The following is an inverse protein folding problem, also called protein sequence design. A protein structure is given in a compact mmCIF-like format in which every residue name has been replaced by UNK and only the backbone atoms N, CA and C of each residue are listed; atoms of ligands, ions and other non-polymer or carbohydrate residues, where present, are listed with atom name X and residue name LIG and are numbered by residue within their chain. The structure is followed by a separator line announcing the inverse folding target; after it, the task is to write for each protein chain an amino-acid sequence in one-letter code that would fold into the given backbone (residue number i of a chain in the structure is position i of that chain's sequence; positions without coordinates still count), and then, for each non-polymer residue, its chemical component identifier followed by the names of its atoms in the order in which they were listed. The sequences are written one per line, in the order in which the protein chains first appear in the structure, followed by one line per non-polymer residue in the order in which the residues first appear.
data_IF_280504564182
#
_entry.id   IF_280504564182
#
_cell.length_a   1.000
_cell.length_b   1.000
_cell.length_c   1.000
_cell.angle_alpha   90.00
_cell.angle_beta   90.00
_cell.angle_gamma   90.00
#
_symmetry.space_group_name_H-M   'P 1'
#
loop_
_entity.id
_entity.type
_entity.pdbx_description
1 polymer ?
#
# COMPACT_ATOMS: atom_id res chain seq x y z
N UNK A 1 -24.92 12.24 -0.89
CA UNK A 1 -24.20 12.14 0.56
C UNK A 1 -23.42 11.10 0.89
N UNK A 2 -22.14 11.17 0.62
CA UNK A 2 -21.60 10.04 0.50
C UNK A 2 -20.63 9.63 1.47
N UNK A 3 -20.94 8.55 2.19
CA UNK A 3 -20.14 8.54 3.44
C UNK A 3 -18.93 7.99 3.19
N UNK A 4 -17.49 8.21 3.51
CA UNK A 4 -16.20 8.37 3.45
C UNK A 4 -16.14 7.48 4.58
N UNK A 5 -16.12 6.25 4.35
CA UNK A 5 -15.90 4.74 5.72
C UNK A 5 -14.32 5.15 5.84
N UNK A 6 -13.83 5.80 6.61
CA UNK A 6 -12.57 5.87 7.43
C UNK A 6 -12.09 4.77 7.78
N UNK A 7 -11.15 4.00 6.95
CA UNK A 7 -10.66 2.60 7.16
C UNK A 7 -9.83 2.78 8.96
N UNK A 8 -10.18 2.47 9.68
CA UNK A 8 -9.68 2.05 10.77
C UNK A 8 -8.74 1.21 10.27
N UNK A 9 -7.30 1.19 11.03
CA UNK A 9 -6.54 0.08 11.99
C UNK A 9 -4.49 0.62 11.75
N UNK A 10 -4.09 1.60 12.06
CA UNK A 10 -2.68 0.85 13.05
C UNK A 10 -2.66 -0.78 13.48
N UNK A 11 -2.90 -1.95 13.14
CA UNK A 11 -2.78 -2.95 14.05
C UNK A 11 -0.85 -3.24 13.39
N UNK A 12 -0.73 -3.87 15.12
CA UNK A 12 0.72 -4.78 14.82
C UNK A 12 0.40 -6.05 14.97
N UNK A 13 0.45 -6.78 13.80
CA UNK A 13 0.19 -8.34 13.54
C UNK A 13 0.73 -8.75 14.94
N UNK A 14 -0.17 -9.61 15.66
CA UNK A 14 0.16 -10.46 16.86
C UNK A 14 1.88 -11.38 16.76
N UNK A 15 2.75 -10.47 17.79
CA UNK A 15 3.39 -11.28 18.24
C UNK A 15 2.82 -12.74 19.14
N UNK A 16 2.83 -14.05 19.14
CA UNK A 16 2.28 -15.13 20.30
C UNK A 16 2.83 -15.20 21.11
N UNK A 17 1.48 -14.78 21.96
CA UNK A 17 1.61 -15.17 23.06
C UNK A 17 0.84 -16.58 23.54
N UNK A 18 1.11 -17.90 23.52
CA UNK A 18 0.50 -18.76 23.75
C UNK A 18 -0.30 -18.34 24.96
N UNK A 19 -1.70 -18.98 25.19
CA UNK A 19 -2.26 -19.54 26.30
C UNK A 19 -3.57 -18.40 26.95
N UNK A 20 -4.58 -18.47 26.85
CA UNK A 20 -5.77 -18.57 27.93
C UNK A 20 -7.26 -18.75 27.52
N UNK A 21 -7.39 -20.57 27.04
CA UNK A 21 -8.75 -21.13 27.26
C UNK A 21 -9.91 -20.20 26.95
N UNK A 22 -10.54 -21.24 26.05
CA UNK A 22 -12.10 -21.17 25.93
C UNK A 22 -12.75 -21.47 24.31
N UNK A 23 -12.57 -22.53 23.83
CA UNK A 23 -13.47 -23.59 22.95
C UNK A 23 -15.15 -22.72 22.69
N UNK A 24 -15.36 -22.14 21.89
CA UNK A 24 -16.56 -22.70 20.90
C UNK A 24 -17.09 -21.90 19.87
N UNK A 25 -17.02 -23.16 18.91
CA UNK A 25 -17.85 -22.91 17.81
C UNK A 25 -17.91 -21.63 16.42
N UNK A 26 -17.73 -21.57 15.56
CA UNK A 26 -19.42 -21.90 14.35
C UNK A 26 -18.62 -21.79 12.76
N UNK A 27 -19.25 -22.58 12.18
CA UNK A 27 -19.31 -22.80 10.55
C UNK A 27 -18.31 -21.46 9.75
N UNK A 28 -17.45 -21.90 9.36
CA UNK A 28 -16.89 -21.18 8.32
C UNK A 28 -18.12 -20.89 7.12
N UNK A 29 -18.40 -19.76 7.31
CA UNK A 29 -18.96 -18.72 6.24
C UNK A 29 -18.22 -18.57 5.10
N UNK A 30 -18.13 -18.70 4.43
CA UNK A 30 -17.33 -18.05 2.85
C UNK A 30 -18.02 -16.71 2.89
N UNK A 31 -17.32 -15.83 3.37
CA UNK A 31 -17.28 -14.71 3.51
C UNK A 31 -17.51 -13.91 1.81
N UNK A 32 -18.84 -13.38 1.41
CA UNK A 32 -18.79 -12.92 0.24
C UNK A 32 -17.46 -11.90 -0.28
N UNK A 33 -16.16 -12.21 -1.35
CA UNK A 33 -15.52 -11.45 -1.53
C UNK A 33 -16.18 -10.64 -2.10
N UNK A 34 -15.75 -8.81 -2.10
CA UNK A 34 -15.76 -7.58 -2.23
C UNK A 34 -15.82 -7.92 -3.77
N UNK A 35 -16.72 -7.32 -4.48
CA UNK A 35 -16.37 -7.71 -6.06
C UNK A 35 -15.80 -6.86 -7.08
N UNK A 36 -15.12 -5.57 -6.00
CA UNK A 36 -14.11 -4.97 -6.52
C UNK A 36 -12.78 -5.44 -5.86
N UNK A 37 -12.56 -6.15 -4.64
CA UNK A 37 -11.03 -6.50 -4.38
C UNK A 37 -11.31 -7.96 -5.32
N UNK A 38 -12.27 -9.29 -6.11
CA UNK A 38 -12.60 -10.26 -6.94
C UNK A 38 -11.93 -9.52 -8.34
N UNK A 39 -12.30 -8.41 -8.67
CA UNK A 39 -12.12 -8.38 -9.66
C UNK A 39 -10.75 -7.70 -9.88
N UNK A 40 -10.25 -6.66 -8.50
CA UNK A 40 -8.71 -6.35 -8.83
C UNK A 40 -7.52 -7.43 -8.75
N UNK A 41 -8.45 -8.74 -8.40
CA UNK A 41 -7.40 -9.94 -8.20
C UNK A 41 -7.50 -10.98 -9.57
N UNK A 42 -8.46 -10.41 -10.54
CA UNK A 42 -8.49 -11.26 -12.09
C UNK A 42 -8.03 -10.12 -13.03
N UNK A 43 -7.09 -9.11 -12.28
CA UNK A 43 -6.81 -7.87 -13.43
C UNK A 43 -4.78 -8.52 -13.27
N UNK A 44 -4.80 -8.58 -14.98
CA UNK A 44 -3.63 -7.93 -15.10
C UNK A 44 -2.60 -7.22 -15.18
N UNK A 45 -1.58 -7.39 -13.84
CA UNK A 45 -0.25 -6.49 -13.50
C UNK A 45 0.66 -6.56 -14.85
N UNK A 46 1.56 -5.44 -15.33
CA UNK A 46 2.44 -5.27 -15.78
C UNK A 46 3.64 -4.62 -14.96
N UNK A 47 4.76 -5.54 -14.18
CA UNK A 47 5.52 -5.05 -13.16
C UNK A 47 6.54 -4.72 -14.34
N UNK A 48 7.42 -3.62 -14.15
CA UNK A 48 8.32 -2.81 -13.92
C UNK A 48 9.30 -2.60 -12.87
N UNK A 49 10.90 -3.43 -12.97
CA UNK A 49 11.79 -3.20 -12.25
C UNK A 49 12.64 -1.49 -12.17
N UNK A 50 13.03 -1.04 -11.30
CA UNK A 50 14.21 0.12 -11.63
C UNK A 50 15.12 -0.24 -12.41
N UNK A 51 15.44 -1.60 -12.31
CA UNK A 51 16.34 -1.88 -13.63
C UNK A 51 16.23 -2.38 -15.35
N UNK A 52 14.54 -1.81 -14.94
CA UNK A 52 13.99 -2.10 -16.53
C UNK A 52 13.48 -3.54 -17.10
N UNK A 53 13.87 -4.04 -16.05
CA UNK A 53 13.05 -5.49 -16.19
C UNK A 53 11.55 -5.75 -16.08
N UNK A 54 11.02 -6.73 -17.33
CA UNK A 54 9.65 -6.25 -17.49
C UNK A 54 9.08 -8.27 -17.18
N UNK A 55 7.91 -7.77 -16.44
CA UNK A 55 7.30 -9.24 -16.84
C UNK A 55 5.43 -8.58 -16.36
N UNK A 56 4.72 -9.67 -16.85
CA UNK A 56 3.42 -9.92 -16.44
C UNK A 56 2.77 -10.59 -15.54
N UNK A 57 1.99 -10.74 -14.70
CA UNK A 57 0.91 -11.60 -14.05
C UNK A 57 -0.18 -10.94 -13.58
N UNK A 58 -1.04 -12.00 -13.19
CA UNK A 58 -2.72 -11.57 -12.56
C UNK A 58 -2.11 -11.47 -11.17
N UNK A 59 -2.77 -10.29 -10.70
CA UNK A 59 -2.55 -9.44 -8.80
C UNK A 59 -3.21 -10.62 -8.30
N UNK A 60 -3.76 -11.92 -8.02
CA UNK A 60 -3.45 -12.79 -7.13
C UNK A 60 -2.31 -13.82 -7.63
N UNK A 61 -1.99 -13.95 -8.30
CA UNK A 61 -0.49 -14.69 -8.85
C UNK A 61 0.82 -13.75 -8.22
N UNK A 62 0.43 -12.11 -8.45
CA UNK A 62 1.22 -11.26 -7.45
C UNK A 62 1.43 -11.20 -5.76
N UNK A 63 0.22 -11.30 -5.39
CA UNK A 63 -0.01 -11.39 -3.69
C UNK A 63 0.11 -12.66 -2.93
N UNK A 64 -0.19 -14.04 -3.61
CA UNK A 64 0.38 -15.58 -3.63
C UNK A 64 1.45 -15.21 -3.72
N UNK A 65 2.48 -14.72 -4.35
CA UNK A 65 3.93 -14.50 -4.47
C UNK A 65 4.71 -14.14 -2.84
N UNK A 66 5.48 -14.23 -3.10
CA UNK A 66 6.52 -13.74 -1.63
C UNK A 66 7.44 -12.12 -2.84
N UNK A 67 7.35 -11.93 -3.71
CA UNK A 67 7.70 -10.84 -4.26
C UNK A 67 6.80 -9.32 -3.91
N UNK A 68 6.17 -9.22 -3.73
CA UNK A 68 5.57 -8.09 -2.90
C UNK A 68 5.92 -7.90 -1.61
N UNK A 69 6.70 -9.22 -0.81
CA UNK A 69 7.12 -8.85 0.75
C UNK A 69 8.65 -8.77 0.48
N UNK A 70 9.49 -9.05 -0.77
CA UNK A 70 10.54 -8.39 -0.70
C UNK A 70 11.00 -7.34 -1.92
N UNK A 71 9.94 -6.29 -1.54
CA UNK A 71 10.06 -5.77 -2.88
C UNK A 71 9.52 -4.39 -1.57
N UNK A 72 10.95 -3.14 -1.39
CA UNK A 72 10.83 -2.22 -0.66
C UNK A 72 10.07 -1.00 -0.85
N UNK A 73 9.76 -0.91 -2.25
CA UNK A 73 9.45 0.00 -2.73
C UNK A 73 8.32 -0.12 -4.28
N UNK A 74 7.34 0.05 -4.03
CA UNK A 74 6.04 0.05 -5.00
C UNK A 74 5.49 1.16 -5.43
N UNK A 75 5.43 1.18 -6.72
CA UNK A 75 4.13 2.16 -7.33
C UNK A 75 3.10 1.63 -8.04
N UNK A 76 1.74 1.61 -7.23
CA UNK A 76 1.02 0.68 -8.49
C UNK A 76 0.49 1.87 -9.44
N UNK A 77 0.29 1.82 -10.42
CA UNK A 77 0.26 2.89 -11.64
C UNK A 77 -1.07 2.46 -12.01
N UNK A 78 -2.34 3.05 -12.01
CA UNK A 78 -3.59 2.51 -12.61
C UNK A 78 -5.34 3.76 -12.41
N UNK A 79 -5.83 3.46 -13.23
CA UNK A 79 -6.90 4.37 -12.86
C UNK A 79 -8.09 4.03 -11.92
N UNK A 80 -8.94 3.14 -12.27
CA UNK A 80 -10.19 3.01 -11.24
C UNK A 80 -9.62 1.73 -9.89
N UNK A 81 -8.42 0.78 -10.48
CA UNK A 81 -8.33 -0.42 -9.30
C UNK A 81 -7.28 0.30 -8.73
N UNK A 82 -6.55 1.42 -8.89
CA UNK A 82 -5.42 2.22 -8.15
C UNK A 82 -5.74 3.20 -6.79
N UNK A 83 -6.66 3.97 -7.52
CA UNK A 83 -7.04 5.13 -6.91
C UNK A 83 -8.31 4.63 -5.60
N UNK A 84 -7.82 4.31 -4.74
CA UNK A 84 -8.77 4.59 -3.51
C UNK A 84 -9.05 2.52 -3.57
N UNK A 85 -8.93 2.04 -2.42
CA UNK A 85 -9.93 0.78 -2.27
C UNK A 85 -9.76 -0.20 -2.38
N UNK A 86 -9.03 -1.40 -3.69
CA UNK A 86 -8.39 -2.69 -3.40
C UNK A 86 -7.27 -2.80 -3.06
N UNK A 87 -6.01 -1.94 -3.66
CA UNK A 87 -5.20 -2.35 -3.05
C UNK A 87 -4.19 -2.32 -1.66
N UNK A 88 -5.56 -1.63 -1.08
CA UNK A 88 -5.63 -1.10 0.36
C UNK A 88 -6.59 -1.68 1.27
N UNK A 89 -7.37 -2.61 1.15
CA UNK A 89 -8.13 -3.33 1.14
C UNK A 89 -7.55 -4.81 1.06
N UNK A 90 -6.53 -5.25 0.41
CA UNK A 90 -6.29 -6.66 0.03
C UNK A 90 -4.69 -6.43 0.86
N UNK A 91 -3.91 -5.37 1.46
CA UNK A 91 -2.87 -5.14 2.00
C UNK A 91 -3.68 -5.71 3.85
N UNK A 92 -4.42 -4.55 3.63
CA UNK A 92 -5.31 -4.90 5.17
C UNK A 92 -5.83 -6.38 5.38
N UNK A 93 -6.04 -7.14 4.28
CA UNK A 93 -6.20 -8.59 4.21
C UNK A 93 -4.90 -9.81 4.67
N UNK A 94 -4.11 -9.16 4.21
CA UNK A 94 -2.69 -9.68 4.15
C UNK A 94 -2.22 -9.81 5.33
N UNK A 95 -2.22 -8.31 6.48
CA UNK A 95 -1.66 -7.38 7.53
C UNK A 95 -3.21 -8.65 8.44
N UNK A 96 -3.89 -9.07 8.41
CA UNK A 96 -4.69 -9.61 9.40
C UNK A 96 -4.44 -11.76 9.29
N UNK A 97 -3.56 -12.11 8.21
CA UNK A 97 -3.56 -13.33 8.32
C UNK A 97 -2.02 -13.59 9.20
N UNK A 98 -2.14 -14.95 9.68
CA UNK A 98 -1.32 -15.01 11.34
C UNK A 98 0.39 -14.69 11.12
N UNK A 99 0.57 -15.09 10.29
CA UNK A 99 2.17 -15.07 9.47
C UNK A 99 2.84 -13.87 9.07
N UNK A 100 1.55 -12.35 9.10
CA UNK A 100 2.32 -11.16 8.55
C UNK A 100 2.79 -10.63 10.07
N UNK A 101 4.65 -10.37 9.88
CA UNK A 101 5.11 -9.69 11.08
C UNK A 101 5.37 -7.97 10.47
N UNK A 102 4.55 -7.31 10.32
CA UNK A 102 4.72 -6.05 9.75
C UNK A 102 3.55 -5.04 10.37
N UNK A 103 3.72 -4.20 10.78
CA UNK A 103 2.66 -2.81 10.84
C UNK A 103 2.60 -1.73 9.71
N UNK A 104 1.40 -1.98 9.91
CA UNK A 104 0.70 -1.53 8.52
C UNK A 104 0.16 0.22 8.97
N UNK A 105 0.74 0.98 8.44
CA UNK A 105 0.26 2.44 7.86
C UNK A 105 -0.60 3.05 6.75
N UNK A 106 -1.80 3.50 6.91
CA UNK A 106 -2.46 4.07 5.99
C UNK A 106 -2.00 5.49 5.96
N UNK A 107 -1.91 6.04 4.83
CA UNK A 107 -1.67 7.38 5.01
C UNK A 107 -2.63 8.37 4.03
N UNK A 108 -2.40 9.44 4.29
CA UNK A 108 -3.29 10.34 3.37
C UNK A 108 -2.29 10.96 2.89
N UNK A 109 -1.97 11.23 1.55
CA UNK A 109 -0.57 11.88 1.39
C UNK A 109 -1.06 13.12 1.19
N UNK A 110 -2.12 13.96 1.23
CA UNK A 110 -2.87 15.11 0.54
C UNK A 110 -2.47 15.48 1.65
N UNK A 111 -2.83 15.40 3.23
CA UNK A 111 -2.96 15.71 4.53
C UNK A 111 -1.44 15.87 4.75
N UNK A 112 -0.50 14.97 4.13
CA UNK A 112 1.10 15.68 4.78
C UNK A 112 1.91 17.00 4.66
N UNK A 113 1.97 17.39 5.62
CA UNK A 113 3.05 18.54 5.05
C UNK A 113 4.32 17.91 4.69
N UNK A 114 5.00 18.33 3.06
CA UNK A 114 5.88 17.07 3.14
C UNK A 114 7.64 17.71 3.52
N UNK A 115 7.80 18.86 4.24
CA UNK A 115 8.90 19.20 4.40
C UNK A 115 8.84 19.12 6.11
N UNK A 116 7.62 18.67 7.11
CA UNK A 116 7.89 18.31 8.29
C UNK A 116 8.48 16.73 8.61
N UNK A 117 8.40 16.49 9.63
CA UNK A 117 8.84 15.72 10.36
C UNK A 117 7.86 14.47 10.10
N UNK A 118 8.27 13.33 9.73
CA UNK A 118 7.76 12.43 9.10
C UNK A 118 7.42 11.51 10.08
N UNK A 119 7.50 11.31 11.22
CA UNK A 119 6.79 10.44 12.37
C UNK A 119 5.91 11.19 12.54
N UNK A 120 5.97 12.86 13.26
CA UNK A 120 4.67 13.68 13.49
C UNK A 120 4.16 13.69 12.51
N UNK A 121 3.96 13.55 11.40
CA UNK A 121 3.24 13.91 10.30
C UNK A 121 2.34 12.43 10.51
N UNK A 122 2.51 11.17 10.48
CA UNK A 122 2.28 9.74 10.55
C UNK A 122 1.32 10.08 11.73
N UNK A 123 1.86 10.24 13.05
CA UNK A 123 1.15 10.33 14.47
C UNK A 123 -0.29 11.24 14.48
N UNK A 124 -0.22 11.90 13.80
CA UNK A 124 -1.31 13.15 13.46
C UNK A 124 -2.56 12.61 12.75
N UNK A 125 -2.22 11.64 11.88
CA UNK A 125 -3.39 10.23 11.23
C UNK A 125 -3.66 9.43 11.99
N UNK A 126 -3.55 9.01 12.91
CA UNK A 126 -3.78 7.92 13.81
C UNK A 126 -5.17 8.51 14.36
N UNK A 127 -5.95 7.25 14.93
CA UNK A 127 -6.87 7.06 15.45
C UNK A 127 -6.90 8.10 16.66
N UNK A 128 -7.67 9.39 16.92
CA UNK A 128 -7.73 10.10 18.42
C UNK A 128 -7.04 9.33 19.54
N UNK A 129 -7.54 7.78 19.73
CA UNK A 129 -7.43 7.48 20.87
C UNK A 129 -6.11 6.24 20.44
N UNK A 130 -5.29 6.55 19.73
CA UNK A 130 -4.40 5.85 19.86
C UNK A 130 -3.22 6.02 21.11
N UNK A 131 -2.60 4.22 21.13
CA UNK A 131 -2.19 4.62 22.76
C UNK A 131 -0.34 4.51 22.19
N UNK A 132 -0.27 4.60 20.83
CA UNK A 132 0.83 4.96 20.58
C UNK A 132 1.32 6.80 20.63
N UNK A 133 2.82 6.78 21.19
CA UNK A 133 3.50 8.00 20.71
C UNK A 133 3.89 8.54 19.74
N UNK A 134 4.33 9.71 19.63
CA UNK A 134 5.36 9.67 18.98
C UNK A 134 6.50 8.78 18.70
N UNK A 135 6.77 8.70 19.89
CA UNK A 135 8.47 7.76 20.00
C UNK A 135 8.68 6.52 19.52
N UNK A 136 7.32 6.16 20.00
CA UNK A 136 6.47 4.46 19.82
C UNK A 136 6.04 4.27 17.88
N UNK A 137 5.89 5.01 17.18
CA UNK A 137 5.94 5.52 15.94
C UNK A 137 7.35 5.84 15.46
N UNK A 138 7.95 6.78 15.78
CA UNK A 138 9.73 6.61 15.31
C UNK A 138 9.72 5.30 15.22
N UNK A 139 9.91 4.20 16.83
CA UNK A 139 10.45 2.93 16.87
C UNK A 139 10.25 2.08 16.07
N UNK A 140 9.07 2.19 15.69
CA UNK A 140 8.51 1.29 14.79
C UNK A 140 9.07 1.17 13.28
N UNK A 141 8.50 2.81 12.84
CA UNK A 141 8.88 3.05 11.25
C UNK A 141 11.20 2.81 11.45
N UNK A 142 11.44 3.47 12.40
CA UNK A 142 12.78 2.90 12.12
C UNK A 142 13.58 1.78 12.40
N UNK A 143 13.11 0.57 13.40
CA UNK A 143 13.80 -0.67 13.82
C UNK A 143 12.79 -1.92 13.83
N UNK A 144 11.32 -1.55 13.30
CA UNK A 144 10.33 -2.49 13.06
C UNK A 144 10.12 -2.60 11.43
N UNK A 145 9.82 -3.70 11.32
CA UNK A 145 9.28 -3.99 9.85
C UNK A 145 7.81 -3.60 9.37
N UNK A 146 7.84 -2.08 8.69
CA UNK A 146 6.94 -1.69 8.89
C UNK A 146 5.84 -1.39 6.81
N UNK A 147 4.66 -1.51 6.88
CA UNK A 147 4.45 -1.61 5.43
C UNK A 147 3.69 0.04 5.39
N UNK A 148 4.27 0.99 4.78
CA UNK A 148 3.68 2.20 4.53
C UNK A 148 2.96 2.38 3.24
N UNK A 149 1.40 2.78 3.42
CA UNK A 149 0.90 3.07 1.77
C UNK A 149 0.36 4.20 2.16
N UNK A 150 0.97 5.01 1.04
CA UNK A 150 0.66 6.44 0.37
C UNK A 150 -1.01 6.66 -0.27
N UNK A 151 -1.84 6.48 -0.31
CA UNK A 151 -2.67 6.89 -1.21
C UNK A 151 -3.32 8.33 -1.43
N UNK A 152 -3.14 8.54 -2.72
CA UNK A 152 -3.22 9.06 -3.92
C UNK A 152 -4.83 9.67 -3.96
N UNK A 153 -5.77 8.56 -4.02
CA UNK A 153 -7.04 8.66 -3.79
C UNK A 153 -7.39 8.74 -5.79
N UNK A 154 -6.13 8.50 -6.56
CA UNK A 154 -5.93 9.26 -8.12
C UNK A 154 -5.98 10.43 -8.33
N UNK A 155 -5.32 11.28 -7.70
CA UNK A 155 -5.80 12.68 -7.73
C UNK A 155 -4.26 13.04 -8.48
N UNK A 156 -4.24 14.66 -8.93
CA UNK A 156 -2.84 15.00 -9.61
C UNK A 156 -2.27 15.48 -8.27
N UNK A 157 -0.98 14.79 -7.82
CA UNK A 157 -0.47 14.92 -6.92
C UNK A 157 0.71 15.95 -7.27
N UNK A 158 0.87 17.39 -6.81
CA UNK A 158 2.34 18.06 -7.05
C UNK A 158 3.10 17.33 -6.02
N UNK A 159 3.95 17.08 -6.05
CA UNK A 159 5.09 16.48 -5.67
C UNK A 159 6.21 17.51 -5.93
N UNK A 160 7.16 17.74 -4.64
CA UNK A 160 7.91 18.67 -4.50
C UNK A 160 9.33 18.26 -5.36
N UNK A 161 10.20 18.82 -6.14
CA UNK A 161 11.20 18.21 -6.89
C UNK A 161 11.85 16.79 -5.95
N UNK A 162 12.51 15.80 -6.44
CA UNK A 162 13.12 14.99 -5.90
C UNK A 162 14.91 15.85 -5.07
N UNK A 163 15.30 15.64 -3.95
CA UNK A 163 16.26 16.26 -3.47
C UNK A 163 17.80 15.71 -4.92
N UNK A 164 18.33 16.79 -4.85
CA UNK A 164 19.33 16.46 -6.22
C UNK A 164 20.36 16.07 -5.78
N UNK A 165 20.46 15.87 -4.64
CA UNK A 165 22.21 15.04 -4.06
C UNK A 165 21.57 14.16 -2.51
N UNK A 166 22.25 12.92 -2.72
CA UNK A 166 22.90 11.94 -1.13
C UNK A 166 23.83 13.13 -0.73
N UNK A 167 23.37 14.40 -0.22
CA UNK A 167 23.69 14.69 1.06
C UNK A 167 23.92 14.15 2.48
N UNK A 168 24.47 13.96 2.70
CA UNK A 168 24.60 13.01 4.34
C UNK A 168 23.77 13.92 5.29
N UNK A 169 22.23 13.99 5.08
CA UNK A 169 21.72 13.87 6.02
C UNK A 169 22.04 13.20 7.74
N UNK A 170 23.33 13.49 8.78
CA UNK A 170 23.21 12.92 9.55
C UNK A 170 21.59 12.92 10.73
N UNK A 171 21.22 11.20 10.39
CA UNK A 171 19.94 11.13 11.75
C UNK A 171 20.33 12.40 13.00
N UNK A 172 18.54 12.78 13.10
CA UNK A 172 17.68 11.85 13.14
C UNK A 172 16.18 12.53 13.06
N UNK A 173 15.95 12.74 12.26
CA UNK A 173 14.43 13.17 11.44
C UNK A 173 14.63 13.06 10.16
N UNK A 174 13.74 12.20 9.20
CA UNK A 174 13.52 12.23 8.55
C UNK A 174 12.52 12.88 8.00
N UNK A 175 12.12 13.83 6.54
CA UNK A 175 11.36 14.21 6.15
C UNK A 175 10.06 13.23 5.08
N UNK A 176 8.65 13.66 4.93
CA UNK A 176 7.83 13.14 4.19
C UNK A 176 8.92 13.18 2.74
N UNK A 177 9.52 14.05 2.08
CA UNK A 177 10.37 13.82 0.91
C UNK A 177 11.70 12.55 1.09
N UNK A 178 12.64 12.50 2.38
CA UNK A 178 13.28 11.71 2.66
C UNK A 178 12.40 10.16 2.30
N UNK A 179 11.28 10.01 2.90
CA UNK A 179 10.29 8.71 2.97
C UNK A 179 10.14 8.68 1.40
N UNK A 180 9.66 9.14 0.26
CA UNK A 180 9.20 8.78 -0.49
C UNK A 180 10.00 8.89 -1.94
N UNK A 181 11.25 9.66 -1.92
CA UNK A 181 12.30 9.58 -2.65
C UNK A 181 13.90 8.50 -2.20
N UNK A 182 14.16 7.90 -1.30
CA UNK A 182 15.30 8.00 -0.69
C UNK A 182 14.71 6.19 0.02
N UNK A 183 15.51 5.09 -0.12
CA UNK A 183 15.00 3.75 1.00
C UNK A 183 16.50 4.34 2.06
N UNK A 184 15.65 4.58 3.08
CA UNK A 184 16.41 4.95 4.34
C UNK A 184 16.60 3.93 5.06
N UNK A 185 15.51 3.32 5.11
CA UNK A 185 15.52 2.21 5.99
C UNK A 185 15.17 0.73 5.00
N UNK A 186 15.90 -0.30 5.43
CA UNK A 186 15.03 -1.66 4.64
C UNK A 186 13.79 -2.24 5.26
N UNK A 187 13.79 -2.17 6.73
CA UNK A 187 12.43 -2.47 7.57
C UNK A 187 11.36 -1.68 6.90
N UNK A 188 11.17 -0.82 6.19
CA UNK A 188 10.34 0.03 5.67
C UNK A 188 10.36 -0.46 4.29
N UNK A 189 8.57 -0.84 4.31
CA UNK A 189 8.34 -0.99 2.52
C UNK A 189 7.48 0.46 2.70
N UNK A 190 7.71 0.57 1.21
CA UNK A 190 6.55 1.63 1.03
C UNK A 190 6.17 1.75 -0.30
N UNK A 191 4.64 1.69 -0.25
CA UNK A 191 4.01 1.51 -1.54
C UNK A 191 2.68 2.94 -2.00
N UNK A 192 3.09 3.49 -2.70
CA UNK A 192 1.85 4.01 -3.30
C UNK A 192 1.12 4.15 -4.64
N UNK A 193 0.23 4.52 -4.52
CA UNK A 193 -0.85 4.02 -5.42
C UNK A 193 -1.19 5.55 -6.40
N UNK A 194 -1.61 5.32 -7.60
CA UNK A 194 -1.38 6.62 -8.33
C UNK A 194 -2.09 6.80 -9.77
N UNK A 195 -2.60 7.39 -10.05
CA UNK A 195 -2.69 7.20 -11.69
C UNK A 195 -2.00 7.42 -12.70
N UNK A 196 -2.29 6.98 -13.89
CA UNK A 196 -0.86 7.07 -15.03
C UNK A 196 -0.38 8.34 -15.48
N UNK A 197 -1.07 9.30 -15.02
CA UNK A 197 -0.62 10.98 -15.43
C UNK A 197 0.17 11.73 -14.14
N UNK A 198 0.77 10.63 -13.57
CA UNK A 198 1.80 11.02 -12.83
C UNK A 198 2.98 11.18 -12.62
N UNK A 199 4.07 11.85 -13.06
CA UNK A 199 5.63 11.27 -13.32
C UNK A 199 6.42 10.65 -12.70
N UNK A 200 6.21 9.57 -13.82
CA UNK A 200 7.06 8.58 -13.21
C UNK A 200 8.73 8.69 -13.08
N UNK A 201 9.28 10.22 -13.25
CA UNK A 201 10.38 10.90 -12.64
C UNK A 201 10.55 10.38 -11.12
N UNK A 202 10.05 10.75 -10.44
CA UNK A 202 9.74 10.75 -9.21
C UNK A 202 10.19 9.86 -8.58
N UNK A 203 9.70 8.22 -9.17
CA UNK A 203 9.68 7.45 -8.49
C UNK A 203 10.52 6.25 -9.51
N UNK A 204 11.79 6.99 -9.95
CA UNK A 204 12.58 6.03 -10.72
C UNK A 204 12.90 4.89 -10.38
N UNK A 205 13.56 4.89 -8.81
CA UNK A 205 14.07 3.61 -7.77
C UNK A 205 12.82 2.75 -7.42
N UNK A 206 11.22 3.08 -7.72
CA UNK A 206 9.85 2.37 -7.57
C UNK A 206 10.33 0.86 -8.45
N UNK A 207 10.17 -0.32 -8.13
CA UNK A 207 9.37 -1.10 -8.62
C UNK A 207 7.55 -0.46 -8.89
N UNK A 208 7.20 -0.61 -10.92
CA UNK A 208 6.41 0.03 -11.41
C UNK A 208 5.11 -1.36 -11.29
N UNK A 209 4.01 -1.03 -10.95
CA UNK A 209 3.20 -2.22 -11.27
C UNK A 209 1.80 -1.42 -12.03
N UNK A 210 1.67 -1.54 -13.04
CA UNK A 210 0.61 -0.99 -14.02
C UNK A 210 -0.59 -1.94 -14.01
N UNK A 211 -1.89 -1.68 -13.25
CA UNK A 211 -3.05 -2.26 -13.31
C UNK A 211 -3.12 -2.09 -14.70
N UNK A 212 -3.91 -3.44 -15.86
CA UNK A 212 -3.95 -3.03 -17.10
C UNK A 212 -5.65 -2.67 -16.56
N UNK A 213 -6.00 -1.70 -17.69
CA UNK A 213 -7.35 -1.78 -17.86
C UNK A 213 -8.09 -3.16 -18.17
N UNK A 214 -9.28 -3.31 -17.44
CA UNK A 214 -9.60 -4.75 -17.62
C UNK A 214 -10.39 -4.74 -19.00
N UNK A 215 -9.79 -5.61 -19.65
CA UNK A 215 -10.93 -5.43 -21.34
C UNK A 215 -12.74 -6.13 -20.61
N UNK A 216 -13.61 -5.52 -21.28
CA UNK A 216 -14.79 -5.37 -20.87
C UNK A 216 -14.52 -7.14 -21.76
N UNK A 217 -14.70 -8.06 -21.78
CA UNK A 217 -15.03 -9.16 -22.13
C UNK A 217 -16.70 -8.75 -22.78
N UNK A 218 -16.53 -8.69 -24.32
CA UNK A 218 -17.57 -8.29 -25.29
C UNK A 218 -18.39 -9.21 -24.75
N UNK A 219 -19.87 -7.96 -24.81
CA UNK A 219 -21.22 -8.50 -25.33
C UNK A 219 -21.24 -10.09 -25.93
N UNK A 220 -21.57 -10.49 -25.81
CA UNK A 220 -22.36 -12.49 -26.19
C UNK A 220 -23.23 -11.44 -27.23
N UNK A 221 -22.54 -11.50 -28.52
CA UNK A 221 -23.05 -11.37 -30.07
C UNK A 221 -23.71 -12.91 -29.90
N UNK A 222 -25.16 -12.95 -29.19
CA UNK A 222 -25.86 -14.09 -29.83
C UNK A 222 -25.72 -14.06 -31.21
N UNK A 223 -24.85 -15.21 -31.44
CA UNK A 223 -24.79 -15.83 -32.89
C UNK A 223 -26.50 -16.36 -32.94
N UNK A 224 -27.47 -15.47 -33.53
CA UNK A 224 -28.92 -16.08 -34.46
C UNK A 224 -28.25 -16.30 -35.32
N UNK A 225 -28.57 -17.64 -35.74
CA UNK A 225 -28.62 -18.37 -37.24
C UNK A 225 -29.78 -18.22 -37.36
N UNK A 226 -30.03 -17.42 -38.56
CA UNK A 226 -31.57 -17.40 -39.20
C UNK A 226 -30.97 -17.02 -40.65
#
# INVERSE_FOLDING_TARGET
MLKVDVLQNSRRCKRNTKNEDGDEYEDGDLKEIDPLIDRFLKSQLKIETPKGERKEMSAASFFDSDEWKNTNRILFVGDLLAGETPIIKQANSMCSQEDFDETLFIVDIKKLNFKADFVNEIHKQLPPNSKYSPDDVYEMLSFEKCLLIFDIGGEQLDLPKPPDSEKDTIADRFTICDILFKNINDCLRVWITSKPSISSYHFKNYTKIYLQKIKEHGSQRSITNI
#
